data_IF_587582395496
#
_entry.id   IF_587582395496
#
_cell.length_a   1.000
_cell.length_b   1.000
_cell.length_c   1.000
_cell.angle_alpha   90.00
_cell.angle_beta   90.00
_cell.angle_gamma   90.00
#
_symmetry.space_group_name_H-M   'P 1'
#
loop_
_entity.id
_entity.type
_entity.pdbx_description
1 polymer ?
#
# COMPACT_ATOMS: atom_id res chain seq x y z
N UNK A 1 -8.66 -5.16 -10.55
CA UNK A 1 -9.08 -4.92 -10.02
C UNK A 1 -8.57 -3.03 -9.59
N UNK A 2 -7.25 -3.24 -9.36
CA UNK A 2 -6.95 -1.82 -9.21
C UNK A 2 -6.61 -0.55 -10.70
N UNK A 3 -6.47 -1.49 -11.58
CA UNK A 3 -6.35 -0.59 -13.08
C UNK A 3 -7.80 -0.19 -13.27
N UNK A 4 -8.84 -1.32 -12.99
CA UNK A 4 -10.06 -0.45 -12.92
C UNK A 4 -10.90 0.75 -12.69
N UNK A 5 -10.33 0.85 -10.92
CA UNK A 5 -10.16 2.14 -10.31
C UNK A 5 -9.72 3.07 -10.72
N UNK A 6 -7.99 2.75 -11.11
CA UNK A 6 -7.40 3.99 -11.87
C UNK A 6 -8.22 4.45 -13.19
N UNK A 7 -8.44 3.65 -13.87
CA UNK A 7 -8.89 3.66 -15.30
C UNK A 7 -10.26 4.68 -15.20
N UNK A 8 -11.56 4.34 -14.01
CA UNK A 8 -12.48 5.42 -13.57
C UNK A 8 -12.05 6.64 -12.54
N UNK A 9 -11.24 6.63 -11.93
CA UNK A 9 -10.64 7.76 -11.35
C UNK A 9 -9.96 8.64 -12.26
N UNK A 10 -9.01 8.35 -13.03
CA UNK A 10 -8.27 9.07 -14.16
C UNK A 10 -9.21 9.84 -15.12
N UNK A 11 -8.35 11.44 -15.81
CA UNK A 11 -9.13 11.64 -16.35
C UNK A 11 -8.85 10.92 -17.84
N UNK A 12 -9.79 10.18 -18.71
CA UNK A 12 -9.49 9.14 -19.75
C UNK A 12 -10.78 8.23 -20.25
N UNK A 13 -10.51 7.92 -21.37
CA UNK A 13 -11.72 7.18 -21.72
C UNK A 13 -12.62 6.20 -20.96
N UNK A 14 -12.50 5.77 -19.46
CA UNK A 14 -13.62 5.18 -18.98
C UNK A 14 -13.50 6.21 -17.29
N UNK A 15 -13.10 7.24 -17.42
CA UNK A 15 -13.57 8.26 -16.57
C UNK A 15 -15.14 8.35 -16.29
N UNK A 16 -15.36 7.97 -14.94
CA UNK A 16 -16.57 8.04 -14.32
C UNK A 16 -17.31 7.03 -14.96
N UNK A 17 -16.77 6.06 -15.56
CA UNK A 17 -18.17 5.12 -15.93
C UNK A 17 -18.70 4.06 -15.25
N UNK A 18 -19.58 3.92 -15.34
CA UNK A 18 -20.78 2.89 -14.40
C UNK A 18 -20.76 1.61 -14.85
N UNK A 19 -20.09 1.17 -15.54
CA UNK A 19 -19.82 -0.10 -15.84
C UNK A 19 -18.22 -0.58 -15.32
N UNK A 20 -17.28 0.40 -15.25
CA UNK A 20 -16.04 0.19 -15.04
C UNK A 20 -16.14 -0.08 -13.03
N UNK A 21 -17.10 1.38 -13.16
CA UNK A 21 -17.39 1.39 -11.39
C UNK A 21 -17.74 0.20 -10.64
N UNK A 22 -18.98 -0.13 -11.29
CA UNK A 22 -19.75 -1.72 -10.83
C UNK A 22 -19.08 -2.57 -10.67
N UNK A 23 -18.46 -3.07 -11.86
CA UNK A 23 -17.16 -4.07 -12.00
C UNK A 23 -16.19 -4.00 -10.63
N UNK A 24 -15.82 -3.18 -10.80
CA UNK A 24 -14.46 -2.82 -9.75
C UNK A 24 -14.98 -2.81 -8.38
N UNK A 25 -16.11 -2.44 -8.36
CA UNK A 25 -17.31 -2.22 -6.49
C UNK A 25 -17.15 -4.20 -6.60
N UNK A 26 -17.75 -5.12 -7.50
CA UNK A 26 -18.06 -6.26 -7.09
C UNK A 26 -16.55 -7.05 -7.04
N UNK A 27 -15.93 -6.53 -7.88
CA UNK A 27 -14.61 -7.22 -7.46
C UNK A 27 -14.17 -6.85 -6.43
N UNK A 28 -13.93 -5.58 -5.87
CA UNK A 28 -13.93 -5.55 -4.33
C UNK A 28 -14.61 -6.22 -3.19
N UNK A 29 -15.54 -7.02 -3.58
CA UNK A 29 -16.56 -7.03 -2.24
C UNK A 29 -16.36 -8.22 -2.24
N UNK A 30 -15.89 -9.59 -3.55
CA UNK A 30 -15.60 -10.37 -3.61
C UNK A 30 -13.84 -10.19 -2.96
N UNK A 31 -13.11 -9.80 -2.97
CA UNK A 31 -11.87 -9.90 -2.09
C UNK A 31 -11.87 -10.10 -1.06
N UNK A 32 -12.77 -9.13 -0.34
CA UNK A 32 -13.08 -8.68 1.07
C UNK A 32 -13.74 -9.61 1.68
N UNK A 33 -14.56 -10.65 0.91
CA UNK A 33 -15.14 -12.20 1.57
C UNK A 33 -14.14 -13.09 1.32
N UNK A 34 -12.76 -12.29 1.22
CA UNK A 34 -11.58 -13.51 1.52
C UNK A 34 -10.54 -12.84 2.14
N UNK A 35 -10.51 -11.68 2.34
CA UNK A 35 -9.55 -10.75 3.23
C UNK A 35 -10.45 -10.20 4.41
N UNK A 36 -10.71 -10.28 5.20
CA UNK A 36 -11.41 -10.32 6.51
C UNK A 36 -10.53 -10.84 7.91
N UNK A 37 -11.52 -10.06 9.11
CA UNK A 37 -10.70 -10.55 10.03
C UNK A 37 -9.93 -11.96 10.13
N UNK A 38 -11.10 -12.94 10.41
CA UNK A 38 -11.52 -13.82 10.14
C UNK A 38 -10.96 -15.04 9.33
N UNK A 39 -10.40 -14.01 8.21
CA UNK A 39 -9.80 -14.82 7.16
C UNK A 39 -8.45 -15.61 7.65
N UNK A 40 -8.14 -17.25 6.76
CA UNK A 40 -7.17 -18.39 6.80
C UNK A 40 -5.94 -17.20 6.38
N UNK A 41 -4.93 -17.10 6.77
CA UNK A 41 -3.69 -16.51 6.39
C UNK A 41 -2.60 -17.70 5.55
N UNK A 42 -3.31 -18.40 4.49
CA UNK A 42 -2.03 -19.05 3.78
C UNK A 42 -0.83 -18.60 3.29
N UNK A 43 0.17 -19.48 3.12
CA UNK A 43 1.21 -18.99 2.09
C UNK A 43 1.94 -17.63 2.75
N UNK A 44 2.38 -16.68 1.96
CA UNK A 44 3.42 -15.59 2.59
C UNK A 44 2.77 -14.81 3.19
N UNK A 45 3.29 -14.13 4.37
CA UNK A 45 3.01 -13.18 5.36
C UNK A 45 3.11 -11.69 4.61
N UNK A 46 3.85 -11.97 3.55
CA UNK A 46 3.92 -10.45 2.62
C UNK A 46 2.54 -10.06 2.25
N UNK A 47 2.05 -10.98 1.66
CA UNK A 47 0.49 -10.80 0.76
C UNK A 47 -0.40 -9.95 1.77
N UNK A 48 -0.43 -10.83 3.20
CA UNK A 48 -1.13 -10.18 3.76
C UNK A 48 -1.00 -9.07 4.87
N UNK A 49 0.50 -8.20 4.47
CA UNK A 49 0.64 -7.31 5.40
C UNK A 49 0.60 -6.29 4.47
N UNK A 50 1.59 -6.50 3.29
CA UNK A 50 2.34 -5.24 2.30
C UNK A 50 1.09 -5.54 1.07
N UNK A 51 0.78 -6.55 0.11
CA UNK A 51 0.49 -6.42 -1.20
C UNK A 51 -1.27 -6.38 -1.27
N UNK A 52 -1.45 -6.52 -0.60
CA UNK A 52 -3.42 -6.88 -0.54
C UNK A 52 -3.58 -5.48 0.35
N UNK A 53 -3.22 -5.31 1.49
CA UNK A 53 -3.55 -3.90 1.64
C UNK A 53 -2.99 -2.24 0.88
N UNK A 54 -2.16 -2.72 0.33
CA UNK A 54 -1.69 -1.55 -1.03
C UNK A 54 -2.56 -1.25 -1.47
N UNK A 55 -2.98 -2.17 -2.66
CA UNK A 55 -3.93 -2.51 -3.33
C UNK A 55 -5.52 -2.20 -3.02
N UNK A 56 -5.71 -2.23 -2.09
CA UNK A 56 -7.22 -2.20 -1.27
C UNK A 56 -7.46 -0.76 -1.01
N UNK A 57 -6.40 -0.40 -0.01
CA UNK A 57 -5.63 0.88 0.11
C UNK A 57 -6.31 1.78 -0.74
N UNK A 58 -5.20 1.54 -2.22
CA UNK A 58 -5.45 2.71 -3.07
C UNK A 58 -6.80 2.74 -3.66
N UNK A 59 -7.87 1.50 -4.27
CA UNK A 59 -8.59 1.17 -4.74
C UNK A 59 -9.54 2.46 -3.90
N UNK A 60 -9.57 2.14 -2.47
CA UNK A 60 -10.86 2.36 -1.37
C UNK A 60 -10.80 4.07 -1.55
N UNK A 61 -9.38 4.49 -1.64
CA UNK A 61 -8.80 5.90 -2.38
C UNK A 61 -9.70 6.73 -3.62
N UNK A 62 -8.98 5.37 -4.80
CA UNK A 62 -10.08 6.58 -6.07
C UNK A 62 -10.62 5.93 -6.37
N UNK A 63 -11.69 5.16 -5.87
CA UNK A 63 -13.12 5.25 -5.82
C UNK A 63 -14.20 6.13 -4.48
N UNK A 64 -13.65 6.41 -3.90
CA UNK A 64 -13.44 7.37 -3.15
C UNK A 64 -15.46 7.20 -2.46
N UNK A 65 -16.00 8.34 -2.47
CA UNK A 65 -17.69 8.31 -2.10
C UNK A 65 -18.50 7.75 -3.38
N UNK A 66 -17.92 7.46 -4.61
CA UNK A 66 -18.69 6.69 -5.56
C UNK A 66 -18.52 5.50 -5.05
N UNK A 67 -17.66 4.82 -3.78
CA UNK A 67 -18.29 2.82 -3.42
C UNK A 67 -19.50 3.08 -2.78
N UNK A 68 -19.88 2.18 -2.76
CA UNK A 68 -21.14 1.29 -1.98
C UNK A 68 -20.58 1.59 -0.27
N UNK A 69 -21.53 2.28 0.09
CA UNK A 69 -21.26 2.17 1.62
C UNK A 69 -20.88 1.64 2.26
N UNK A 70 -21.94 -0.20 2.38
CA UNK A 70 -21.31 -0.91 3.05
C UNK A 70 -20.31 -2.22 2.46
N UNK A 71 -19.73 -1.54 1.13
CA UNK A 71 -18.38 -2.24 0.83
C UNK A 71 -17.38 -1.38 1.54
N UNK A 72 -17.88 -0.22 1.23
CA UNK A 72 -16.85 0.79 2.14
C UNK A 72 -16.89 0.55 3.57
N UNK A 73 -17.33 0.45 4.32
CA UNK A 73 -17.01 -0.40 5.49
C UNK A 73 -16.35 -1.64 6.16
N UNK A 74 -17.08 -2.63 4.82
CA UNK A 74 -16.04 -3.88 4.69
C UNK A 74 -14.27 -3.46 4.77
N UNK A 75 -14.25 -2.78 4.04
CA UNK A 75 -13.24 -2.00 3.34
C UNK A 75 -12.16 -1.87 4.46
N UNK A 76 -12.66 -1.10 5.67
CA UNK A 76 -12.43 -0.07 6.39
C UNK A 76 -12.02 -0.78 7.80
N UNK A 77 -12.94 -2.10 7.92
CA UNK A 77 -12.95 -2.97 8.94
C UNK A 77 -11.70 -3.91 8.93
N UNK A 78 -11.73 -4.18 7.87
CA UNK A 78 -10.70 -5.26 7.01
C UNK A 78 -9.16 -4.97 7.40
N UNK A 79 -9.38 -3.81 6.53
CA UNK A 79 -7.84 -3.00 6.57
C UNK A 79 -7.46 -2.72 8.45
N UNK A 80 -8.09 -1.90 8.84
CA UNK A 80 -8.12 -1.98 10.66
C UNK A 80 -7.54 -3.06 11.07
N UNK A 81 -8.11 -4.15 10.92
CA UNK A 81 -7.98 -4.84 11.66
C UNK A 81 -6.85 -5.80 11.12
N UNK A 82 -6.21 -5.64 9.64
CA UNK A 82 -4.91 -6.36 9.27
C UNK A 82 -3.80 -5.29 9.35
N UNK A 83 -3.94 -3.98 9.42
CA UNK A 83 -2.83 -3.11 9.58
C UNK A 83 -2.92 -2.33 11.24
N UNK A 84 -3.16 -3.39 12.39
CA UNK A 84 -3.36 -2.80 13.68
C UNK A 84 -1.82 -2.46 14.26
N UNK A 85 -0.61 -3.03 13.81
CA UNK A 85 0.77 -2.41 13.88
C UNK A 85 1.45 -2.33 12.77
N UNK A 86 2.39 -1.34 13.34
CA UNK A 86 3.16 -0.98 12.48
C UNK A 86 5.06 -1.73 12.70
N UNK A 87 5.42 -2.68 12.64
CA UNK A 87 6.45 -3.70 13.44
C UNK A 87 7.78 -3.81 12.04
N UNK A 88 7.50 -3.63 11.02
CA UNK A 88 8.47 -4.23 9.66
C UNK A 88 9.36 -2.91 9.53
N UNK A 89 10.57 -3.65 9.08
CA UNK A 89 11.60 -2.34 9.34
C UNK A 89 12.42 -2.96 7.44
N UNK A 90 13.17 -2.00 7.88
CA UNK A 90 13.78 -1.59 6.03
C UNK A 90 13.07 -1.47 5.02
N UNK A 91 12.94 -1.75 3.48
CA UNK A 91 11.84 -1.63 3.04
C UNK A 91 10.61 -1.85 3.28
N UNK A 92 9.97 -3.14 3.89
CA UNK A 92 8.90 -3.27 4.42
C UNK A 92 8.37 -2.48 5.27
N UNK A 93 8.94 -1.80 6.02
CA UNK A 93 8.79 -0.37 7.01
C UNK A 93 7.90 0.43 5.66
N UNK A 94 8.85 1.07 4.77
CA UNK A 94 8.07 1.87 4.41
C UNK A 94 6.91 1.43 3.77
N UNK A 95 6.74 0.32 2.97
CA UNK A 95 5.34 -0.51 2.38
C UNK A 95 4.44 -0.09 3.45
N UNK A 96 4.78 -1.14 4.36
CA UNK A 96 4.01 -1.04 5.16
C UNK A 96 3.37 0.20 5.81
N UNK A 97 3.96 1.15 6.10
CA UNK A 97 3.73 2.67 6.48
C UNK A 97 2.40 3.57 5.16
N UNK A 98 3.18 3.05 4.04
CA UNK A 98 2.23 3.42 3.10
C UNK A 98 1.17 2.95 3.37
N UNK A 99 0.84 1.45 3.48
CA UNK A 99 -0.55 0.71 3.88
C UNK A 99 -1.80 1.62 4.81
N UNK A 100 -0.51 1.49 6.30
CA UNK A 100 -1.56 2.99 7.14
C UNK A 100 -1.50 4.32 6.48
N UNK A 101 -0.63 4.92 6.08
CA UNK A 101 -1.33 6.17 5.52
C UNK A 101 -2.27 6.13 4.07
N UNK A 102 -2.75 5.31 3.28
CA UNK A 102 -4.21 4.82 2.63
C UNK A 102 -5.06 4.59 3.88
N UNK A 103 -5.38 3.44 5.00
CA UNK A 103 -5.75 3.72 6.15
C UNK A 103 -6.80 5.04 6.58
N UNK A 104 -4.81 6.13 6.80
CA UNK A 104 -5.26 6.98 7.36
C UNK A 104 -5.93 7.97 6.45
N UNK A 105 -6.04 7.76 5.54
CA UNK A 105 -6.68 8.97 4.76
C UNK A 105 -7.94 8.30 4.39
N UNK A 106 -8.23 6.94 3.93
CA UNK A 106 -9.75 6.64 4.35
C UNK A 106 -10.41 6.89 5.34
N UNK A 107 -9.80 7.04 6.78
CA UNK A 107 -10.72 6.94 7.83
C UNK A 107 -10.40 8.94 8.38
N UNK A 108 -10.03 9.69 7.59
CA UNK A 108 -9.18 10.80 8.37
C UNK A 108 -8.63 10.91 9.27
N UNK A 109 -7.61 9.62 9.79
CA UNK A 109 -6.97 9.50 11.03
C UNK A 109 -5.55 10.60 10.86
N UNK A 110 -5.43 11.55 10.75
CA UNK A 110 -4.56 12.71 10.71
C UNK A 110 -3.00 12.02 12.23
N UNK A 111 -3.74 11.80 13.15
CA UNK A 111 -2.66 10.94 13.57
C UNK A 111 -1.70 9.46 13.12
N UNK A 112 -2.38 9.03 12.85
CA UNK A 112 -1.77 7.33 12.32
C UNK A 112 -1.05 8.17 11.00
N UNK A 113 -1.97 8.89 10.31
CA UNK A 113 -0.74 9.70 8.64
C UNK A 113 0.38 10.22 9.23
N UNK A 114 0.46 10.86 10.60
CA UNK A 114 1.66 11.59 10.91
C UNK A 114 2.60 10.48 11.69
N UNK A 115 2.29 9.19 12.35
CA UNK A 115 3.12 7.96 12.74
C UNK A 115 3.22 7.21 11.50
N UNK A 116 2.64 7.19 10.16
CA UNK A 116 3.30 6.61 8.84
C UNK A 116 4.18 7.04 8.27
N UNK A 117 3.83 8.60 8.11
CA UNK A 117 5.09 9.73 7.42
C UNK A 117 6.01 9.62 8.33
N UNK A 118 6.49 9.47 9.46
CA UNK A 118 7.82 9.14 10.37
C UNK A 118 8.15 7.94 9.97
N UNK A 119 7.48 6.91 9.76
CA UNK A 119 8.05 6.29 9.86
C UNK A 119 8.55 5.60 8.09
N UNK A 120 7.89 6.51 7.28
CA UNK A 120 8.25 6.05 5.83
C UNK A 120 9.94 6.61 5.91
N UNK A 121 9.77 8.24 6.39
CA UNK A 121 11.13 8.97 6.27
C UNK A 121 12.07 8.69 7.14
N UNK A 122 11.65 7.57 8.38
CA UNK A 122 12.48 7.00 9.34
C UNK A 122 13.54 5.91 8.41
N UNK A 123 13.00 5.59 7.32
CA UNK A 123 13.69 4.28 6.51
C UNK A 123 14.79 5.05 5.35
N UNK A 124 14.90 6.35 5.37
CA UNK A 124 15.49 6.83 4.72
C UNK A 124 16.56 7.54 5.28
N UNK A 125 17.46 6.88 5.68
CA UNK A 125 18.66 7.04 6.91
C UNK A 125 19.91 6.36 6.52
N UNK A 126 20.96 6.45 6.80
CA UNK A 126 21.83 6.06 7.08
C UNK A 126 22.00 4.53 7.66
N UNK A 127 22.44 3.52 7.63
CA UNK A 127 22.18 2.39 8.29
C UNK A 127 23.79 0.89 8.35
N UNK A 128 24.61 0.64 9.28
CA UNK A 128 25.25 -0.12 9.55
C UNK A 128 24.56 -1.75 9.09
N UNK A 129 23.04 -1.97 9.22
CA UNK A 129 22.58 -3.30 9.53
C UNK A 129 21.40 -3.50 7.97
N UNK A 130 21.35 -2.98 7.32
CA UNK A 130 20.40 -2.75 6.49
C UNK A 130 20.05 -1.27 5.90
N UNK A 131 19.61 -1.25 4.97
CA UNK A 131 19.17 0.07 4.23
C UNK A 131 20.17 1.07 3.45
N UNK A 132 19.64 2.36 2.51
CA UNK A 132 21.34 2.86 2.90
C UNK A 132 22.44 2.77 3.26
N UNK A 133 23.46 2.88 2.39
CA UNK A 133 25.04 3.12 2.84
C UNK A 133 25.58 4.61 2.39
N UNK A 134 26.25 4.60 3.42
CA UNK A 134 27.26 6.12 2.95
C UNK A 134 28.01 6.05 1.43
N UNK A 135 28.35 5.18 1.11
CA UNK A 135 28.83 4.87 0.02
C UNK A 135 27.53 4.48 -1.30
N UNK A 136 26.01 5.13 -0.95
CA UNK A 136 24.78 4.87 -1.65
C UNK A 136 24.43 3.29 -1.74
N UNK A 137 25.67 2.49 -1.36
CA UNK A 137 24.79 0.71 -1.89
C UNK A 137 23.24 0.88 -0.84
N UNK A 138 22.74 0.15 -1.37
CA UNK A 138 21.17 -0.26 -0.62
C UNK A 138 21.59 -1.93 -0.23
N UNK A 139 21.59 -2.00 0.92
CA UNK A 139 21.76 -3.73 1.82
C UNK A 139 20.17 -3.87 2.42
N UNK A 140 19.51 -5.00 1.71
CA UNK A 140 18.40 -5.54 2.14
C UNK A 140 18.91 -6.79 2.18
N UNK A 141 18.54 -7.58 3.02
CA UNK A 141 18.07 -8.80 3.84
C UNK A 141 19.63 -9.29 4.19
N UNK A 142 20.59 -8.46 4.81
CA UNK A 142 21.30 -8.84 5.77
C UNK A 142 23.17 -8.98 4.49
N UNK A 143 22.45 -9.07 3.02
CA UNK A 143 23.54 -10.00 2.72
C UNK A 143 23.21 -9.40 0.92
N UNK A 144 21.88 -9.14 0.47
CA UNK A 144 21.92 -8.95 -0.76
C UNK A 144 22.13 -7.60 -0.99
N UNK A 145 22.93 -6.68 -1.79
CA UNK A 145 23.16 -5.49 -2.66
C UNK A 145 21.60 -5.98 -3.58
N UNK A 146 20.60 -4.60 -3.42
CA UNK A 146 19.83 -4.72 -3.95
C UNK A 146 18.76 -3.48 -4.39
N UNK A 147 20.29 -2.67 -4.68
CA UNK A 147 19.80 -1.02 -5.07
C UNK A 147 18.71 -0.60 -6.15
N UNK A 148 18.42 -1.63 -7.16
CA UNK A 148 17.89 -1.14 -8.35
C UNK A 148 16.29 -2.15 -8.07
N UNK A 149 16.66 -3.40 -7.19
CA UNK A 149 14.84 -4.15 -7.15
C UNK A 149 14.12 -3.74 -5.59
N UNK A 150 14.68 -2.84 -5.04
CA UNK A 150 14.05 -2.36 -3.71
C UNK A 150 13.92 -1.05 -3.17
N UNK A 151 15.12 -0.49 -3.95
CA UNK A 151 14.94 0.51 -3.77
C UNK A 151 13.84 1.92 -5.27
N UNK A 152 14.12 1.15 -6.22
CA UNK A 152 13.27 1.91 -7.54
C UNK A 152 13.50 3.23 -7.65
N UNK A 153 14.67 4.16 -7.70
CA UNK A 153 14.95 5.18 -8.10
C UNK A 153 15.21 4.73 -9.19
N UNK A 154 14.58 6.29 -10.65
CA UNK A 154 15.33 6.65 -11.93
C UNK A 154 16.54 6.72 -11.75
N UNK A 155 17.62 5.49 -12.13
CA UNK A 155 18.93 5.92 -12.76
C UNK A 155 18.84 7.13 -14.30
N UNK A 156 18.42 8.28 -13.75
CA UNK A 156 18.57 9.15 -14.82
C UNK A 156 20.24 10.07 -14.84
N UNK A 157 20.60 8.64 -16.03
CA UNK A 157 22.04 9.10 -15.87
C UNK A 157 22.51 10.80 -16.17
N UNK A 158 23.56 11.15 -14.57
CA UNK A 158 23.91 12.26 -14.70
C UNK A 158 25.55 11.75 -15.50
N UNK A 159 25.05 12.07 -17.20
CA UNK A 159 26.47 11.95 -17.92
C UNK A 159 26.87 13.63 -17.49
N UNK A 160 27.93 13.44 -16.93
CA UNK A 160 28.59 15.03 -17.43
C UNK A 160 28.89 15.24 -18.71
#
# INVERSE_FOLDING_TARGET
>A
MRTLAEGWASAGRYHGDEGVLNRATIDLANALDHYHADSPRPGAWYYWLISIPDKLGAIGLLLGDALDPAVRARLDASLTHQLKLMRLSGANAAWEARNHAYLALLQGDSQRLARAADRIFGTVRYSSDGGVREDFSYLFHVATCATTRWVGMNSAKLSK
#
